data_IF_991865635843
#
_entry.id   IF_991865635843
#
_cell.length_a   1.000
_cell.length_b   1.000
_cell.length_c   1.000
_cell.angle_alpha   90.00
_cell.angle_beta   90.00
_cell.angle_gamma   90.00
#
_symmetry.space_group_name_H-M   'P 1'
#
loop_
_entity.id
_entity.type
_entity.pdbx_description
1 polymer ?
#
# COMPACT_ATOMS: atom_id res chain seq x y z
N UNK A 1 22.74 28.53 -2.36
CA UNK A 1 21.55 29.66 -1.86
C UNK A 1 22.05 28.75 -0.46
N UNK A 2 22.20 29.49 0.42
CA UNK A 2 22.38 29.30 2.03
C UNK A 2 22.27 27.74 3.33
N UNK A 3 23.59 27.22 2.49
CA UNK A 3 23.96 25.96 3.25
C UNK A 3 23.88 26.21 4.88
N UNK A 4 24.10 27.74 5.08
CA UNK A 4 24.33 27.85 6.45
C UNK A 4 22.77 27.84 7.03
N UNK A 5 21.72 28.28 6.71
CA UNK A 5 20.17 28.71 7.21
C UNK A 5 20.12 27.09 7.61
N UNK A 6 20.43 25.87 6.84
CA UNK A 6 19.59 24.41 7.36
C UNK A 6 20.58 24.06 8.21
N UNK A 7 21.89 23.95 8.67
CA UNK A 7 22.96 23.93 9.74
C UNK A 7 22.04 24.52 11.06
N UNK A 8 21.85 25.85 11.06
CA UNK A 8 21.19 26.62 11.85
C UNK A 8 19.93 26.25 12.56
N UNK A 9 19.09 25.19 11.80
CA UNK A 9 17.89 24.61 12.22
C UNK A 9 17.93 23.11 12.88
N UNK A 10 19.19 22.51 12.68
CA UNK A 10 19.32 20.84 13.23
C UNK A 10 19.59 21.16 14.41
N UNK A 11 20.42 22.24 14.81
CA UNK A 11 20.91 23.10 16.54
C UNK A 11 19.68 23.58 17.23
N UNK A 12 19.06 24.06 16.75
CA UNK A 12 17.94 24.44 17.62
C UNK A 12 16.86 23.51 18.57
N UNK A 13 16.76 23.67 19.60
CA UNK A 13 16.00 22.80 20.77
C UNK A 13 14.53 22.22 19.88
N UNK A 14 14.03 23.43 19.71
CA UNK A 14 12.85 23.42 19.10
C UNK A 14 12.42 22.55 18.14
N UNK A 15 13.25 22.50 17.24
CA UNK A 15 13.15 21.63 16.21
C UNK A 15 13.70 20.05 16.53
N UNK A 16 13.96 19.86 17.32
CA UNK A 16 14.25 17.96 17.68
C UNK A 16 12.86 17.78 18.31
N UNK A 17 12.03 18.68 19.37
CA UNK A 17 10.86 18.60 19.63
C UNK A 17 9.73 18.17 17.92
N UNK A 18 9.91 19.19 17.35
CA UNK A 18 8.92 18.46 16.71
C UNK A 18 9.06 17.74 15.74
N UNK A 19 10.94 17.32 15.31
CA UNK A 19 11.51 15.81 14.77
C UNK A 19 11.11 14.85 15.69
N UNK A 20 10.75 14.55 16.87
CA UNK A 20 10.24 13.60 17.93
C UNK A 20 8.23 13.43 17.65
N UNK A 21 7.98 14.57 18.09
CA UNK A 21 6.59 14.45 17.07
C UNK A 21 6.15 14.18 16.05
N UNK A 22 6.90 14.17 15.08
CA UNK A 22 6.61 13.78 13.81
C UNK A 22 6.69 12.40 13.48
N UNK A 23 8.08 11.80 14.37
CA UNK A 23 7.84 10.63 14.21
C UNK A 23 7.05 9.65 15.24
N UNK A 24 6.97 10.54 16.24
CA UNK A 24 5.25 9.60 17.05
C UNK A 24 4.28 9.86 16.34
N UNK A 25 3.78 11.35 15.64
CA UNK A 25 2.31 11.21 14.53
C UNK A 25 2.64 9.80 13.61
N UNK A 26 3.68 9.68 12.62
CA UNK A 26 3.72 8.70 12.17
C UNK A 26 3.32 6.93 12.09
N UNK A 27 4.09 7.21 13.59
CA UNK A 27 4.00 5.83 14.25
C UNK A 27 2.69 5.37 14.76
N UNK A 28 1.99 6.27 14.94
CA UNK A 28 0.49 6.41 16.07
C UNK A 28 -0.45 6.20 14.37
N UNK A 29 0.05 7.22 13.32
CA UNK A 29 -0.75 6.93 11.81
C UNK A 29 -0.41 5.86 11.31
N UNK A 30 0.58 4.30 11.16
CA UNK A 30 1.15 3.34 11.49
C UNK A 30 -0.09 2.30 11.85
N UNK A 31 -0.26 2.66 13.22
CA UNK A 31 -1.33 1.88 13.97
C UNK A 31 -2.72 1.99 13.11
N UNK A 32 -3.30 3.40 13.43
CA UNK A 32 -4.81 3.55 12.72
C UNK A 32 -4.52 2.63 11.44
N UNK A 33 -3.36 2.65 10.53
CA UNK A 33 -3.90 2.81 9.15
C UNK A 33 -3.61 1.10 9.14
N UNK A 34 -2.76 0.31 10.05
CA UNK A 34 -2.55 -1.27 10.31
C UNK A 34 -4.43 -1.89 10.71
N UNK A 35 -4.78 -1.04 12.19
CA UNK A 35 -6.25 -1.48 12.10
C UNK A 35 -7.27 -1.58 11.30
N UNK A 36 -7.36 -0.30 9.99
CA UNK A 36 -8.38 -0.07 8.95
C UNK A 36 -7.79 -0.76 7.73
N UNK A 37 -6.21 -1.50 8.22
CA UNK A 37 -6.17 -2.30 6.41
C UNK A 37 -7.01 -3.48 6.44
N UNK A 38 -6.03 -4.08 5.00
CA UNK A 38 -7.26 -5.63 4.21
C UNK A 38 -7.55 -5.99 5.33
N UNK A 39 -6.89 -6.92 5.85
CA UNK A 39 -7.12 -7.99 6.52
C UNK A 39 -8.44 -7.82 7.91
N UNK A 40 -7.80 -6.45 8.50
CA UNK A 40 -8.65 -5.91 9.77
C UNK A 40 -10.25 -5.21 9.15
N UNK A 41 -10.09 -4.97 8.50
CA UNK A 41 -11.15 -4.12 7.63
C UNK A 41 -12.19 -5.80 6.99
N UNK A 42 -11.47 -6.57 6.15
CA UNK A 42 -12.08 -7.93 6.04
C UNK A 42 -13.22 -8.44 6.97
N UNK A 43 -11.97 -8.38 8.18
CA UNK A 43 -12.66 -8.98 9.70
C UNK A 43 -14.23 -8.42 9.86
N UNK A 44 -14.12 -7.12 9.63
CA UNK A 44 -15.13 -6.29 10.44
C UNK A 44 -16.31 -6.55 9.05
N UNK A 45 -16.07 -6.06 7.97
CA UNK A 45 -16.87 -6.60 6.83
C UNK A 45 -18.01 -7.83 6.34
N UNK A 46 -16.95 -8.87 6.92
CA UNK A 46 -17.75 -10.07 7.13
C UNK A 46 -18.50 -10.23 8.35
N UNK A 47 -18.29 -9.33 9.31
CA UNK A 47 -19.27 -9.38 10.36
C UNK A 47 -20.35 -8.65 10.45
N UNK A 48 -20.46 -8.25 9.35
CA UNK A 48 -21.85 -7.39 9.10
C UNK A 48 -22.34 -7.95 7.94
N UNK A 49 -22.27 -9.60 7.22
CA UNK A 49 -22.61 -9.74 5.88
C UNK A 49 -22.31 -9.52 4.43
N UNK A 50 -20.95 -8.69 4.53
CA UNK A 50 -20.42 -8.61 3.01
C UNK A 50 -19.63 -10.17 2.31
N UNK A 51 -20.19 -10.26 0.93
CA UNK A 51 -19.78 -11.13 0.68
C UNK A 51 -18.35 -10.98 0.36
N UNK A 52 -17.20 -11.88 -0.12
CA UNK A 52 -16.13 -11.81 -0.17
C UNK A 52 -15.65 -10.97 -1.54
N UNK A 53 -16.55 -10.85 -2.69
CA UNK A 53 -16.29 -10.11 -3.66
C UNK A 53 -16.64 -8.52 -3.53
N UNK A 54 -17.60 -8.18 -2.73
CA UNK A 54 -17.67 -6.84 -1.94
C UNK A 54 -16.24 -6.68 -0.95
N UNK A 55 -16.16 -7.48 -0.52
CA UNK A 55 -14.70 -7.11 0.50
C UNK A 55 -13.73 -6.65 -0.46
N UNK A 56 -13.25 -7.90 -1.53
CA UNK A 56 -12.04 -7.32 -2.16
C UNK A 56 -12.27 -6.24 -3.17
N UNK A 57 -13.30 -5.98 -3.42
CA UNK A 57 -13.85 -4.53 -3.82
C UNK A 57 -13.28 -3.21 -3.22
N UNK A 58 -13.87 -3.35 -1.94
CA UNK A 58 -13.75 -2.51 -1.13
C UNK A 58 -12.18 -2.18 -0.15
N UNK A 59 -11.33 -3.39 -0.30
CA UNK A 59 -9.80 -3.19 -0.17
C UNK A 59 -9.35 -2.71 -1.43
N UNK A 60 -9.85 -2.61 -2.89
CA UNK A 60 -9.08 -1.97 -3.68
C UNK A 60 -9.29 -0.54 -3.38
N UNK A 61 -10.58 0.62 -2.98
CA UNK A 61 -10.21 1.62 -3.28
C UNK A 61 -9.30 2.41 -1.87
N UNK A 62 -8.63 1.08 -1.08
CA UNK A 62 -7.45 1.75 -0.31
C UNK A 62 -6.53 2.09 -1.54
N UNK A 63 -6.21 1.25 -2.55
CA UNK A 63 -5.24 1.36 -4.00
C UNK A 63 -6.11 2.79 -4.76
N UNK A 64 -6.83 2.69 -4.97
CA UNK A 64 -7.98 3.69 -5.70
C UNK A 64 -7.30 5.07 -5.28
N UNK A 65 -8.02 5.22 -4.15
CA UNK A 65 -7.83 6.52 -3.81
C UNK A 65 -6.55 7.19 -3.85
N UNK A 66 -5.64 6.55 -3.61
CA UNK A 66 -4.47 6.96 -3.97
C UNK A 66 -4.20 7.74 -5.33
N UNK A 67 -5.02 7.64 -6.15
CA UNK A 67 -5.43 8.69 -7.79
C UNK A 67 -5.71 9.91 -7.01
N UNK A 68 -6.32 10.31 -6.28
CA UNK A 68 -6.93 11.45 -5.55
C UNK A 68 -5.67 12.32 -4.88
N UNK A 69 -4.72 11.63 -4.51
CA UNK A 69 -3.55 12.21 -3.97
C UNK A 69 -2.95 13.64 -4.97
N UNK A 70 -3.52 13.44 -6.41
CA UNK A 70 -3.39 14.57 -6.93
C UNK A 70 -3.43 15.45 -6.78
N UNK A 71 -5.05 15.72 -6.24
CA UNK A 71 -5.69 17.17 -5.31
C UNK A 71 -5.21 17.42 -4.58
N UNK A 72 -4.22 16.96 -3.97
CA UNK A 72 -2.83 17.74 -3.35
C UNK A 72 -2.30 18.91 -3.28
N UNK A 73 -1.91 18.47 -5.14
CA UNK A 73 -1.13 19.63 -5.67
C UNK A 73 -1.26 21.15 -5.18
N UNK A 74 -3.37 21.63 -6.14
CA UNK A 74 -3.69 22.59 -5.59
C UNK A 74 -3.72 23.47 -4.24
N UNK A 75 -3.74 22.47 -3.08
CA UNK A 75 -3.55 22.39 -1.85
C UNK A 75 -2.35 22.91 -0.51
N UNK A 76 -1.46 22.42 -2.06
CA UNK A 76 0.25 22.73 -1.41
C UNK A 76 0.15 24.31 -1.71
N UNK A 77 -0.40 24.94 -2.38
CA UNK A 77 -0.11 26.68 -2.70
C UNK A 77 0.04 27.16 -1.32
N UNK A 78 -0.82 26.59 -0.75
CA UNK A 78 -1.58 27.14 0.73
C UNK A 78 -0.26 27.85 1.43
N UNK A 79 -0.24 28.86 2.31
CA UNK A 79 0.95 29.34 2.86
C UNK A 79 1.38 28.68 4.43
N UNK A 80 -0.22 28.20 5.04
CA UNK A 80 -0.67 27.60 6.58
C UNK A 80 -1.11 26.35 6.46
N UNK A 81 -0.30 25.37 5.92
CA UNK A 81 -1.09 24.35 5.82
C UNK A 81 -1.76 23.28 6.81
N UNK A 82 -1.44 23.59 8.08
CA UNK A 82 -1.97 23.58 9.18
C UNK A 82 -3.53 23.59 9.59
N UNK A 83 -4.43 24.69 9.07
CA UNK A 83 -5.21 25.45 9.00
C UNK A 83 -6.50 24.60 8.48
N UNK A 84 -6.43 23.95 6.88
CA UNK A 84 -6.69 22.50 6.29
C UNK A 84 -6.97 21.69 6.17
N UNK A 85 -5.61 21.11 6.77
CA UNK A 85 -5.27 19.78 7.15
C UNK A 85 -5.69 19.59 8.94
N UNK A 86 -6.19 20.32 9.63
CA UNK A 86 -6.55 19.91 10.92
C UNK A 86 -8.17 19.68 10.59
N UNK A 87 -9.10 20.16 10.03
CA UNK A 87 -10.30 19.39 9.87
C UNK A 87 -10.40 18.50 8.73
N UNK A 88 -9.48 18.19 7.92
CA UNK A 88 -9.14 16.97 7.13
C UNK A 88 -8.55 15.92 7.87
N UNK A 89 -7.84 16.21 8.91
CA UNK A 89 -7.70 15.15 9.71
C UNK A 89 -8.41 14.54 11.03
N UNK A 90 -9.45 15.17 11.13
CA UNK A 90 -10.48 14.87 11.75
C UNK A 90 -11.37 14.51 11.31
N UNK A 91 -11.70 14.51 10.14
CA UNK A 91 -12.45 14.04 9.27
C UNK A 91 -11.88 11.73 9.09
N UNK A 92 -10.78 12.46 8.96
CA UNK A 92 -10.22 11.06 8.65
C UNK A 92 -10.36 10.04 9.71
N UNK A 93 -9.96 10.71 10.76
CA UNK A 93 -9.86 9.68 12.35
C UNK A 93 -11.45 9.47 12.78
N UNK A 94 -12.23 10.30 12.56
CA UNK A 94 -13.92 9.80 12.23
C UNK A 94 -14.20 8.43 11.78
N UNK A 95 -13.74 8.49 10.34
CA UNK A 95 -14.05 7.47 9.44
C UNK A 95 -13.46 6.44 9.83
N UNK A 96 -12.33 6.67 10.20
CA UNK A 96 -11.45 4.90 10.67
C UNK A 96 -11.80 4.62 11.85
N UNK A 97 -12.28 5.77 12.73
CA UNK A 97 -12.91 5.03 13.98
C UNK A 97 -14.28 4.53 14.20
N UNK A 98 -15.26 5.14 12.93
CA UNK A 98 -16.44 4.32 12.52
C UNK A 98 -16.68 2.91 12.04
N UNK A 99 -15.20 2.91 11.09
CA UNK A 99 -15.23 1.16 10.53
C UNK A 99 -15.48 0.13 11.96
N UNK A 100 -14.86 0.56 13.04
CA UNK A 100 -15.52 -0.40 14.14
C UNK A 100 -16.36 -0.80 14.90
N UNK A 101 -16.76 1.23 14.57
CA UNK A 101 -18.25 1.28 15.49
C UNK A 101 -19.24 0.71 15.12
N UNK A 102 -19.69 0.91 13.66
CA UNK A 102 -20.79 0.34 12.75
C UNK A 102 -21.10 -0.66 13.00
N UNK A 103 -20.78 -2.08 13.47
CA UNK A 103 -21.27 -3.49 13.44
C UNK A 103 -22.14 -3.35 14.77
N UNK A 104 -21.89 -2.19 15.83
CA UNK A 104 -22.21 -2.35 17.14
C UNK A 104 -23.18 -1.14 17.11
N UNK A 105 -23.47 -0.48 16.62
CA UNK A 105 -24.51 0.91 16.53
C UNK A 105 -25.70 0.36 16.32
N UNK A 106 -27.05 0.70 16.88
CA UNK A 106 -28.15 0.27 16.52
C UNK A 106 -28.86 1.24 15.17
N UNK A 107 -28.06 0.18 14.16
CA UNK A 107 -27.91 0.83 12.96
C UNK A 107 -29.23 -0.38 12.04
N UNK A 108 -29.92 -0.23 10.75
CA UNK A 108 -30.71 -1.32 10.19
C UNK A 108 -29.29 -2.24 9.57
N UNK A 109 -29.57 -3.38 9.41
CA UNK A 109 -28.59 -4.07 8.95
C UNK A 109 -28.47 -3.61 7.60
N UNK A 110 -29.33 -3.04 6.68
CA UNK A 110 -28.93 -2.85 5.40
C UNK A 110 -28.30 -1.88 5.07
N UNK A 111 -28.14 -1.35 6.17
CA UNK A 111 -27.49 0.42 6.15
C UNK A 111 -25.80 0.18 5.91
N UNK A 112 -25.58 -1.08 7.09
CA UNK A 112 -24.45 -1.47 7.82
C UNK A 112 -23.04 -1.62 6.56
N UNK A 113 -23.23 -2.26 5.12
CA UNK A 113 -22.69 -2.01 4.27
C UNK A 113 -22.26 -0.51 3.78
N UNK A 114 -23.03 0.28 3.57
CA UNK A 114 -22.99 1.20 2.50
C UNK A 114 -22.70 2.11 3.04
N UNK A 115 -22.90 2.16 5.02
CA UNK A 115 -21.66 3.17 6.05
C UNK A 115 -20.31 2.93 6.26
N UNK A 116 -20.05 1.49 5.80
CA UNK A 116 -18.73 1.42 5.42
C UNK A 116 -17.99 1.40 4.80
N UNK A 117 -18.66 1.21 3.65
CA UNK A 117 -17.96 1.88 2.14
C UNK A 117 -17.93 3.63 2.58
N UNK A 118 -18.83 3.66 2.34
CA UNK A 118 -18.84 5.32 2.57
C UNK A 118 -17.95 5.73 3.77
N UNK A 119 -17.86 4.88 4.58
CA UNK A 119 -16.26 5.47 5.82
C UNK A 119 -14.98 5.58 5.20
N UNK A 120 -15.09 4.03 4.72
CA UNK A 120 -13.54 3.64 4.13
C UNK A 120 -12.87 4.54 2.68
N UNK A 121 -14.27 5.06 2.18
CA UNK A 121 -13.92 5.98 0.98
C UNK A 121 -13.42 6.92 1.48
N UNK A 122 -14.41 7.41 1.87
CA UNK A 122 -14.11 9.22 2.36
C UNK A 122 -12.49 8.95 3.74
N UNK A 123 -12.50 8.25 4.36
CA UNK A 123 -10.97 8.35 5.04
C UNK A 123 -10.31 8.08 4.23
N UNK A 124 -9.67 7.17 3.64
CA UNK A 124 -8.83 6.83 2.67
C UNK A 124 -8.86 7.82 1.80
N UNK A 125 -9.29 8.68 1.18
CA UNK A 125 -9.66 9.76 0.18
C UNK A 125 -8.66 11.15 0.64
N UNK A 126 -9.83 11.25 2.17
CA UNK A 126 -8.69 12.59 2.83
C UNK A 126 -7.21 12.41 3.17
N UNK A 127 -7.40 10.87 3.60
CA UNK A 127 -5.72 10.28 3.86
C UNK A 127 -4.65 10.95 2.79
N UNK A 128 -5.36 9.94 1.97
CA UNK A 128 -4.41 10.13 0.20
C UNK A 128 -3.69 11.58 -0.58
N UNK A 129 -5.61 12.39 -0.11
CA UNK A 129 -4.93 13.64 -0.10
C UNK A 129 -3.87 15.08 0.56
N UNK A 130 -4.15 14.16 1.86
CA UNK A 130 -2.93 14.94 3.27
C UNK A 130 -1.77 14.55 3.00
N UNK A 131 -1.80 13.31 2.81
CA UNK A 131 -0.06 12.44 2.37
C UNK A 131 0.96 13.48 1.66
N UNK A 132 0.71 14.29 0.73
CA UNK A 132 1.77 15.43 0.03
C UNK A 132 2.01 16.33 0.80
N UNK A 133 1.03 17.09 1.38
CA UNK A 133 1.52 18.00 2.34
C UNK A 133 1.97 17.83 3.22
N UNK A 134 1.31 16.63 4.09
CA UNK A 134 1.93 16.61 5.19
C UNK A 134 3.67 16.04 5.23
N UNK A 135 3.97 15.00 4.37
CA UNK A 135 5.25 14.90 3.83
C UNK A 135 6.41 16.59 3.51
N UNK A 136 5.51 17.22 2.45
CA UNK A 136 6.26 18.54 2.34
C UNK A 136 6.52 19.06 3.68
N UNK A 137 5.74 19.50 4.56
CA UNK A 137 5.44 20.13 5.81
C UNK A 137 6.78 19.64 6.74
N UNK A 138 7.13 18.30 6.97
CA UNK A 138 8.04 17.16 7.50
C UNK A 138 9.19 17.58 6.77
N UNK A 139 9.45 17.88 5.75
CA UNK A 139 11.17 18.47 5.17
C UNK A 139 11.64 19.23 5.69
N UNK A 140 10.27 20.57 6.08
CA UNK A 140 10.57 22.09 6.96
C UNK A 140 11.49 21.43 8.17
N UNK A 141 11.48 20.82 8.66
CA UNK A 141 11.91 20.13 10.14
C UNK A 141 13.61 19.65 9.83
N UNK A 142 13.60 18.61 9.26
CA UNK A 142 14.53 17.89 8.27
C UNK A 142 15.78 18.55 7.31
N UNK A 143 17.61 19.02 8.12
CA UNK A 143 18.03 19.22 7.80
C UNK A 143 18.22 17.82 5.90
N UNK A 144 18.57 18.74 4.79
CA UNK A 144 18.83 17.97 3.36
C UNK A 144 19.34 17.02 3.65
N UNK A 145 20.40 16.92 4.22
CA UNK A 145 21.55 15.68 4.44
C UNK A 145 21.09 15.12 5.40
N UNK A 146 20.32 15.02 5.88
CA UNK A 146 20.10 13.93 6.89
C UNK A 146 18.36 13.84 6.93
N UNK A 147 17.51 13.93 5.60
CA UNK A 147 16.48 13.47 5.52
C UNK A 147 16.58 12.04 4.87
N UNK A 148 16.95 11.45 4.32
CA UNK A 148 17.58 9.59 4.12
C UNK A 148 17.54 9.09 5.61
N UNK A 149 18.42 9.65 6.59
CA UNK A 149 18.73 8.68 7.92
C UNK A 149 17.08 9.13 8.89
N UNK A 150 16.39 10.57 8.56
CA UNK A 150 15.54 10.16 9.60
C UNK A 150 14.23 10.21 8.89
N UNK A 151 14.12 10.02 7.34
CA UNK A 151 12.87 8.72 6.97
C UNK A 151 13.29 7.50 7.50
N UNK A 152 14.65 7.13 7.33
CA UNK A 152 14.78 5.47 7.55
C UNK A 152 14.31 5.13 9.35
N UNK A 153 15.03 5.88 9.95
CA UNK A 153 14.76 5.74 11.71
C UNK A 153 13.02 6.03 11.62
N UNK A 154 12.34 7.19 11.38
CA UNK A 154 10.99 6.88 11.17
C UNK A 154 10.24 6.08 11.08
N UNK A 155 10.56 4.94 9.74
CA UNK A 155 9.87 3.83 8.93
C UNK A 155 10.50 2.76 10.04
N UNK A 156 11.76 2.68 10.45
CA UNK A 156 12.41 1.52 11.39
C UNK A 156 11.13 1.52 12.82
N UNK A 157 10.93 2.58 13.53
CA UNK A 157 10.41 2.57 14.40
C UNK A 157 8.55 2.20 13.78
N UNK A 158 8.24 2.31 13.17
CA UNK A 158 6.71 2.31 12.75
C UNK A 158 6.34 1.16 12.23
N UNK A 159 7.27 0.34 11.41
CA UNK A 159 7.13 -0.54 11.04
C UNK A 159 7.11 -1.47 12.26
N UNK A 160 8.72 -1.44 13.17
CA UNK A 160 8.83 -2.45 14.14
C UNK A 160 7.92 -2.12 15.36
N UNK A 161 7.17 -0.91 15.46
CA UNK A 161 6.16 -0.98 16.54
C UNK A 161 4.54 -1.25 16.16
N UNK A 162 4.62 -1.22 14.62
CA UNK A 162 3.56 -1.36 14.16
C UNK A 162 3.27 -3.17 14.18
N UNK A 163 3.75 -3.41 14.08
CA UNK A 163 4.12 -5.19 13.79
C UNK A 163 3.66 -5.70 15.24
N UNK A 164 4.05 -5.30 16.56
CA UNK A 164 3.73 -5.63 17.98
C UNK A 164 2.08 -4.49 17.86
N UNK A 165 1.74 -3.47 17.62
CA UNK A 165 0.56 -3.27 17.63
C UNK A 165 -0.75 -4.17 16.98
N UNK A 166 -0.71 -4.91 15.63
CA UNK A 166 -0.86 -5.38 15.39
C UNK A 166 -1.30 -7.03 15.38
N UNK A 167 0.09 -7.04 16.06
CA UNK A 167 -0.10 -8.71 16.95
C UNK A 167 -1.21 -8.36 18.55
N UNK A 168 -1.25 -7.27 19.06
CA UNK A 168 -1.88 -6.72 20.25
C UNK A 168 -3.18 -6.83 19.63
N UNK A 169 -3.51 -6.33 18.90
CA UNK A 169 -4.85 -5.80 18.30
C UNK A 169 -5.82 -7.32 17.33
N UNK A 170 -4.79 -8.53 16.82
CA UNK A 170 -5.21 -9.61 16.71
C UNK A 170 -5.50 -10.45 17.78
N UNK A 171 -4.85 -10.22 18.50
CA UNK A 171 -5.19 -10.85 20.29
C UNK A 171 -6.25 -10.80 20.72
N UNK A 172 -6.45 -9.42 20.89
CA UNK A 172 -7.73 -8.60 21.93
C UNK A 172 -8.84 -9.24 20.62
N UNK A 173 -8.66 -9.32 19.48
CA UNK A 173 -10.25 -9.93 18.45
C UNK A 173 -10.16 -11.59 19.03
N UNK A 174 -8.99 -12.11 18.87
CA UNK A 174 -9.51 -14.02 19.36
C UNK A 174 -9.76 -14.06 20.62
N UNK A 175 -9.64 -13.08 21.24
CA UNK A 175 -9.55 -13.37 22.67
C UNK A 175 -11.60 -13.42 23.01
N UNK A 176 -11.89 -12.04 22.74
CA UNK A 176 -12.91 -11.75 22.30
C UNK A 176 -14.41 -12.97 21.78
N UNK A 177 -13.67 -13.13 20.62
CA UNK A 177 -13.99 -14.45 20.15
C UNK A 177 -14.22 -15.47 20.49
N UNK A 178 -12.98 -15.79 21.07
CA UNK A 178 -13.11 -17.26 21.69
C UNK A 178 -14.50 -17.36 22.90
N UNK A 179 -14.81 -15.96 23.74
CA UNK A 179 -15.68 -15.54 24.43
C UNK A 179 -16.96 -15.77 23.98
N UNK A 180 -17.00 -15.90 22.50
CA UNK A 180 -18.06 -15.77 22.40
C UNK A 180 -18.98 -14.12 21.84
N UNK A 181 -18.31 -12.97 21.92
CA UNK A 181 -18.70 -11.40 22.25
C UNK A 181 -18.49 -10.25 21.07
N UNK A 182 -19.04 -11.03 20.20
CA UNK A 182 -18.36 -10.30 19.10
C UNK A 182 -18.94 -8.75 19.02
N UNK A 183 -19.81 -8.24 20.26
CA UNK A 183 -19.96 -7.02 20.18
C UNK A 183 -18.66 -6.63 20.73
N UNK A 184 -17.80 -7.09 21.41
CA UNK A 184 -17.41 -6.94 22.61
C UNK A 184 -15.64 -6.50 21.71
N UNK A 185 -15.33 -7.49 20.46
CA UNK A 185 -14.46 -7.43 20.24
C UNK A 185 -14.31 -6.17 19.05
N UNK A 186 -15.36 -5.52 18.43
CA UNK A 186 -15.47 -4.26 17.94
C UNK A 186 -15.91 -2.89 18.88
N UNK A 187 -16.16 -2.93 19.99
CA UNK A 187 -16.36 -2.19 20.92
C UNK A 187 -14.83 -2.07 21.68
N UNK A 188 -13.65 -2.77 21.71
CA UNK A 188 -12.49 -2.65 22.43
C UNK A 188 -11.67 -1.99 21.02
N UNK A 189 -11.64 -2.85 19.87
CA UNK A 189 -10.63 -2.32 18.70
C UNK A 189 -11.35 -0.85 18.44
N UNK A 190 -12.63 -0.54 18.48
CA UNK A 190 -13.04 0.70 17.92
C UNK A 190 -12.54 1.65 19.33
N UNK A 191 -12.85 1.14 20.53
CA UNK A 191 -12.22 2.47 21.57
C UNK A 191 -10.28 2.57 21.63
N UNK A 192 -9.71 1.35 21.26
CA UNK A 192 -8.66 1.83 21.00
C UNK A 192 -8.11 2.12 19.61
N UNK A 193 -8.63 2.00 18.30
CA UNK A 193 -8.29 2.88 17.64
C UNK A 193 -9.06 4.74 17.91
N UNK A 194 -10.48 4.53 18.33
CA UNK A 194 -10.29 5.92 19.14
C UNK A 194 -9.49 6.64 19.70
N UNK A 195 -8.63 6.17 20.62
CA UNK A 195 -7.57 6.60 21.10
C UNK A 195 -6.73 6.54 20.60
N UNK A 196 -6.06 5.80 20.18
CA UNK A 196 -5.08 6.31 18.65
C UNK A 196 -5.26 7.45 18.01
N UNK A 197 -6.52 7.60 17.55
CA UNK A 197 -6.99 8.61 16.65
C UNK A 197 -7.13 10.00 17.23
N UNK A 198 -7.72 10.39 18.34
CA UNK A 198 -7.32 11.49 19.42
C UNK A 198 -5.99 11.75 20.00
N UNK A 199 -4.96 10.71 20.18
CA UNK A 199 -3.34 11.10 20.03
C UNK A 199 -3.11 11.45 18.90
N UNK A 200 -3.43 11.01 17.46
CA UNK A 200 -3.00 11.88 16.51
C UNK A 200 -3.33 13.25 16.51
N UNK A 201 -4.28 13.13 16.71
CA UNK A 201 -5.17 15.03 16.54
C UNK A 201 -4.15 15.39 17.81
N UNK A 202 -3.54 15.16 18.72
CA UNK A 202 -3.14 16.07 20.06
C UNK A 202 -1.91 15.81 19.48
N UNK A 203 -0.99 15.06 19.08
CA UNK A 203 0.45 15.63 18.60
C UNK A 203 0.66 16.34 17.27
N UNK A 204 -0.46 16.45 16.53
CA UNK A 204 -0.24 16.99 15.56
C UNK A 204 -0.52 18.39 15.51
N UNK A 205 -1.29 18.80 16.84
CA UNK A 205 -1.85 20.11 17.23
C UNK A 205 -0.40 20.43 17.81
N UNK A 206 0.34 20.13 18.52
CA UNK A 206 1.25 20.37 18.79
C UNK A 206 2.64 20.51 18.23
N UNK A 207 2.52 20.08 16.88
CA UNK A 207 4.06 20.20 16.08
C UNK A 207 3.81 21.43 15.45
N UNK A 208 4.90 22.04 15.50
CA UNK A 208 5.00 23.45 15.10
C UNK A 208 4.49 23.28 13.12
N UNK A 209 4.07 24.62 12.79
CA UNK A 209 3.69 24.60 11.66
C UNK A 209 5.09 25.62 10.97
N UNK A 210 5.51 24.81 9.78
CA UNK A 210 6.57 25.64 8.94
C UNK A 210 5.85 26.39 7.70
N UNK A 211 5.60 27.48 7.57
CA UNK A 211 4.98 27.85 6.09
C UNK A 211 5.77 27.48 4.89
N UNK A 212 5.20 27.00 4.22
CA UNK A 212 5.27 26.71 2.72
C UNK A 212 5.99 27.18 1.99
N UNK A 213 7.27 27.26 1.43
CA UNK A 213 7.60 28.02 0.27
C UNK A 213 7.24 27.25 -0.96
N UNK A 214 6.50 27.69 -1.41
CA UNK A 214 5.96 27.49 -2.69
C UNK A 214 6.30 26.49 -4.22
N UNK A 215 5.82 25.65 -4.42
CA UNK A 215 6.27 24.76 -5.45
C UNK A 215 6.24 25.12 -7.05
N UNK A 216 7.32 24.81 -7.20
CA UNK A 216 6.70 25.07 -8.94
C UNK A 216 5.63 24.68 -9.96
N UNK A 217 5.15 25.30 -10.64
CA UNK A 217 4.10 24.98 -11.37
C UNK A 217 4.72 24.17 -12.58
N UNK A 218 4.32 22.79 -12.64
CA UNK A 218 4.80 22.01 -13.49
C UNK A 218 3.77 21.75 -14.32
N UNK A 219 3.76 22.31 -15.75
CA UNK A 219 2.02 21.49 -16.51
C UNK A 219 2.13 20.15 -16.71
N UNK A 220 0.86 19.44 -16.06
CA UNK A 220 0.51 18.16 -16.39
C UNK A 220 0.40 18.06 -17.56
N UNK A 221 0.33 18.24 -18.81
CA UNK A 221 -0.06 18.13 -19.87
C UNK A 221 1.31 17.53 -20.53
N UNK A 222 1.85 19.09 -20.36
CA UNK A 222 3.57 18.79 -21.01
C UNK A 222 4.46 17.32 -20.05
N UNK A 223 4.19 17.11 -19.14
CA UNK A 223 4.65 16.15 -18.58
C UNK A 223 3.72 14.85 -19.38
N UNK A 224 2.96 14.58 -19.19
CA UNK A 224 2.51 13.70 -20.04
C UNK A 224 2.84 13.66 -21.39
N UNK A 225 2.71 14.62 -22.13
CA UNK A 225 3.36 14.48 -23.35
C UNK A 225 4.89 14.07 -23.68
N UNK A 226 6.00 14.89 -23.00
CA UNK A 226 7.12 14.01 -22.55
C UNK A 226 7.01 12.01 -22.31
N UNK A 227 6.43 11.90 -21.50
CA UNK A 227 6.47 10.49 -21.64
C UNK A 227 5.91 9.59 -22.39
N UNK A 228 4.46 9.91 -23.35
CA UNK A 228 4.40 9.29 -24.40
C UNK A 228 5.26 9.57 -25.34
N UNK A 229 6.01 10.44 -25.53
CA UNK A 229 6.91 10.55 -26.86
C UNK A 229 8.42 9.69 -26.68
N UNK A 230 8.20 9.73 -25.10
CA UNK A 230 9.38 8.29 -24.70
C UNK A 230 9.02 7.03 -25.08
N UNK A 231 9.78 6.21 -26.14
CA UNK A 231 9.81 4.98 -26.40
C UNK A 231 9.95 3.51 -25.28
N UNK A 232 11.45 4.21 -24.39
CA UNK A 232 11.68 3.37 -23.93
C UNK A 232 11.29 3.33 -22.67
N UNK A 233 9.73 4.35 -21.91
CA UNK A 233 9.10 4.68 -21.29
C UNK A 233 7.87 3.96 -21.63
N UNK A 234 7.86 3.68 -22.71
CA UNK A 234 5.91 3.19 -23.48
C UNK A 234 6.04 1.82 -23.60
N UNK A 235 7.62 1.30 -23.59
CA UNK A 235 8.28 -0.66 -23.16
C UNK A 235 7.96 -0.37 -21.74
N UNK A 236 8.33 0.32 -20.53
CA UNK A 236 8.40 0.12 -19.24
C UNK A 236 6.92 -0.12 -18.24
N UNK A 237 6.48 1.28 -18.91
CA UNK A 237 4.88 1.95 -17.97
C UNK A 237 3.85 -0.23 -18.34
N UNK A 238 4.01 -0.51 -18.89
CA UNK A 238 3.13 -2.25 -19.28
C UNK A 238 3.68 -3.11 -18.39
N UNK A 239 4.59 -2.64 -17.54
CA UNK A 239 5.41 -3.30 -16.47
C UNK A 239 4.48 -3.86 -15.34
N UNK A 240 4.45 -2.66 -15.19
CA UNK A 240 3.45 -1.93 -14.04
C UNK A 240 1.92 -2.37 -13.82
N UNK A 241 1.30 -2.53 -15.03
CA UNK A 241 0.12 -2.67 -15.23
C UNK A 241 0.04 -3.61 -15.62
N UNK A 242 0.85 -5.08 -16.21
CA UNK A 242 0.53 -6.36 -16.19
C UNK A 242 1.09 -7.04 -14.70
N UNK A 243 1.75 -6.21 -13.87
CA UNK A 243 2.02 -6.55 -12.77
C UNK A 243 0.58 -7.01 -11.45
N UNK A 244 0.22 -4.93 -12.49
CA UNK A 244 -1.29 -5.19 -10.99
C UNK A 244 -2.28 -6.16 -11.64
N UNK A 245 -2.48 -6.94 -12.78
CA UNK A 245 -3.21 -7.35 -13.44
C UNK A 245 -2.92 -8.78 -12.44
N UNK A 246 -1.38 -9.26 -12.64
CA UNK A 246 -1.39 -10.52 -11.68
C UNK A 246 -1.57 -10.62 -10.57
N UNK A 247 -1.02 -9.48 -10.06
CA UNK A 247 -1.18 -9.19 -8.70
C UNK A 247 -2.56 -9.13 -8.09
N UNK A 248 -3.63 -8.77 -8.71
CA UNK A 248 -4.86 -8.10 -8.06
C UNK A 248 -5.63 -8.96 -8.81
N UNK A 249 -5.18 -9.87 -9.44
CA UNK A 249 -5.86 -11.18 -9.55
C UNK A 249 -6.69 -12.19 -8.31
N UNK A 250 -5.65 -12.18 -7.61
CA UNK A 250 -5.23 -13.36 -6.43
C UNK A 250 -5.61 -12.32 -5.25
N UNK A 251 -4.78 -11.77 -4.82
CA UNK A 251 -4.25 -10.71 -3.35
C UNK A 251 -5.40 -10.18 -2.71
N UNK A 252 -6.37 -9.58 -3.19
CA UNK A 252 -7.51 -8.91 -2.44
C UNK A 252 -8.29 -9.74 -1.95
N UNK A 253 -8.36 -11.24 -2.43
CA UNK A 253 -9.45 -12.18 -2.02
C UNK A 253 -8.79 -13.00 -1.05
N UNK A 254 -7.67 -12.86 -0.48
CA UNK A 254 -6.31 -13.67 0.62
C UNK A 254 -6.92 -12.64 2.03
N UNK A 255 -7.64 -12.17 2.17
CA UNK A 255 -7.99 -12.03 3.61
C UNK A 255 -9.39 -12.95 3.87
N UNK A 256 -9.95 -12.55 3.01
CA UNK A 256 -11.56 -13.52 3.75
C UNK A 256 -11.44 -15.03 3.58
N UNK A 257 -10.45 -15.15 2.46
CA UNK A 257 -10.08 -16.46 2.16
C UNK A 257 -9.13 -17.44 4.14
N UNK A 258 -8.34 -16.26 3.95
CA UNK A 258 -7.19 -16.51 5.69
C UNK A 258 -8.68 -16.61 6.91
N UNK A 259 -9.42 -16.05 6.86
CA UNK A 259 -10.25 -15.91 8.19
C UNK A 259 -11.74 -16.71 7.62
N UNK A 260 -11.95 -17.07 6.40
CA UNK A 260 -13.53 -17.77 6.39
C UNK A 260 -13.38 -19.30 5.64
N UNK A 261 -12.11 -19.47 4.95
CA UNK A 261 -11.67 -21.02 4.54
C UNK A 261 -10.75 -21.75 5.48
N UNK A 262 -9.91 -20.77 5.68
CA UNK A 262 -8.11 -21.34 6.12
C UNK A 262 -8.84 -21.23 7.76
N UNK A 263 -9.50 -20.55 8.17
CA UNK A 263 -10.22 -20.75 9.78
C UNK A 263 -9.11 -19.73 10.79
N UNK A 264 -7.96 -18.94 10.19
CA UNK A 264 -6.71 -18.20 10.70
C UNK A 264 -7.41 -17.81 12.03
N UNK A 265 -6.50 -17.86 12.91
CA UNK A 265 -7.14 -16.69 13.79
C UNK A 265 -6.20 -15.64 13.66
N UNK A 266 -6.77 -14.48 14.41
CA UNK A 266 -6.32 -12.67 14.22
C UNK A 266 -4.63 -12.75 14.31
N UNK A 267 -4.72 -13.58 15.21
CA UNK A 267 -3.10 -13.92 15.76
C UNK A 267 -2.43 -14.25 15.15
N UNK A 268 -2.75 -15.40 14.26
CA UNK A 268 -1.58 -16.02 13.63
C UNK A 268 -1.63 -15.31 12.49
N UNK A 269 -2.61 -14.50 11.78
CA UNK A 269 -2.52 -13.63 10.62
C UNK A 269 -1.65 -12.54 10.37
N UNK A 270 -1.61 -11.62 12.09
CA UNK A 270 -0.52 -10.87 12.27
C UNK A 270 1.12 -11.59 12.29
N UNK A 271 1.08 -12.73 13.29
CA UNK A 271 2.54 -13.13 13.13
C UNK A 271 2.89 -13.62 11.46
N UNK A 272 1.99 -14.13 10.80
CA UNK A 272 2.51 -14.16 9.53
C UNK A 272 2.74 -12.64 8.65
N UNK A 273 2.14 -11.86 9.07
CA UNK A 273 2.18 -10.53 8.26
C UNK A 273 3.62 -9.79 9.08
N UNK A 274 3.95 -10.05 10.19
CA UNK A 274 4.88 -9.37 10.73
C UNK A 274 6.31 -10.15 10.01
N UNK A 275 6.44 -11.53 9.67
CA UNK A 275 6.91 -12.67 9.85
C UNK A 275 7.64 -12.14 7.66
N UNK A 276 6.27 -11.34 7.40
CA UNK A 276 6.32 -11.46 5.80
C UNK A 276 6.97 -9.84 5.92
N UNK A 277 6.60 -8.94 6.71
CA UNK A 277 7.45 -7.45 6.00
C UNK A 277 9.07 -7.59 6.93
N UNK A 278 9.35 -8.91 7.58
CA UNK A 278 11.08 -8.84 8.02
C UNK A 278 11.85 -9.29 7.14
N UNK A 279 10.88 -10.51 6.25
CA UNK A 279 11.43 -11.06 5.42
C UNK A 279 11.82 -9.77 3.65
N UNK A 280 10.86 -9.32 3.91
CA UNK A 280 10.59 -8.07 2.55
C UNK A 280 11.48 -7.21 2.89
N UNK A 281 11.90 -6.74 4.34
CA UNK A 281 13.02 -5.98 4.35
C UNK A 281 14.45 -6.36 4.15
N UNK A 282 14.83 -7.89 4.50
CA UNK A 282 16.23 -8.41 4.22
C UNK A 282 16.23 -8.68 2.67
N UNK A 283 15.38 -9.12 2.18
CA UNK A 283 14.60 -9.57 0.29
C UNK A 283 15.25 -8.29 -0.13
N UNK A 284 14.74 -6.84 0.12
CA UNK A 284 14.65 -5.37 -0.49
C UNK A 284 16.82 -4.96 -0.47
N UNK A 285 17.15 -5.88 0.45
CA UNK A 285 18.63 -5.19 0.50
C UNK A 285 19.22 -5.87 -0.32
N UNK A 286 19.02 -7.12 -0.08
CA UNK A 286 19.79 -8.16 -1.56
C UNK A 286 19.34 -7.67 -2.94
N UNK A 287 17.87 -7.52 -3.14
CA UNK A 287 17.63 -7.04 -4.38
C UNK A 287 17.98 -5.29 -5.10
N UNK A 288 18.28 -4.73 -4.02
CA UNK A 288 18.24 -3.26 -4.23
C UNK A 288 19.86 -3.72 -4.82
N UNK A 289 20.95 -4.32 -4.12
CA UNK A 289 22.46 -4.90 -4.70
C UNK A 289 22.37 -5.17 -6.08
N UNK A 290 21.41 -6.23 -6.42
CA UNK A 290 21.10 -7.12 -7.63
C UNK A 290 20.92 -6.08 -8.87
N UNK A 291 19.60 -5.06 -8.06
CA UNK A 291 19.43 -3.41 -9.29
C UNK A 291 20.39 -3.33 -9.54
N UNK A 292 21.28 -2.44 -8.36
CA UNK A 292 22.25 -1.34 -8.96
C UNK A 292 23.07 -2.51 -9.33
N UNK A 293 23.76 -3.54 -9.62
CA UNK A 293 24.41 -4.27 -10.37
C UNK A 293 24.46 -4.66 -11.86
N UNK A 294 23.01 -5.44 -11.86
CA UNK A 294 22.46 -6.39 -12.90
C UNK A 294 21.37 -5.36 -13.79
N UNK A 295 20.74 -3.76 -13.41
CA UNK A 295 20.04 -3.21 -13.30
C UNK A 295 18.72 -3.91 -13.10
N UNK A 296 17.31 -3.23 -13.13
CA UNK A 296 16.42 -3.27 -11.92
C UNK A 296 15.44 -3.97 -13.04
N UNK A 297 14.94 -4.22 -13.98
CA UNK A 297 14.52 -5.33 -15.32
C UNK A 297 14.91 -6.93 -14.75
N UNK A 298 16.41 -6.75 -14.67
CA UNK A 298 16.76 -8.20 -14.53
C UNK A 298 16.29 -8.86 -12.82
N UNK A 299 16.68 -7.83 -12.04
CA UNK A 299 16.47 -8.20 -10.94
C UNK A 299 14.94 -8.59 -10.77
N UNK A 300 13.72 -7.68 -11.06
CA UNK A 300 12.57 -7.77 -11.60
C UNK A 300 12.44 -9.22 -12.17
N UNK A 301 12.85 -9.91 -12.97
CA UNK A 301 12.17 -11.31 -13.68
C UNK A 301 13.03 -11.91 -12.33
N UNK A 302 14.07 -11.99 -11.97
CA UNK A 302 13.82 -12.89 -10.76
C UNK A 302 12.66 -12.76 -9.46
N UNK A 303 12.28 -11.54 -9.30
CA UNK A 303 11.06 -11.22 -8.22
C UNK A 303 10.08 -11.87 -8.65
N UNK A 304 9.98 -11.80 -10.31
CA UNK A 304 8.03 -12.25 -10.92
C UNK A 304 8.42 -14.01 -10.51
N UNK A 305 9.74 -14.33 -11.00
CA UNK A 305 9.88 -16.09 -11.08
C UNK A 305 9.70 -16.04 -9.54
N UNK A 306 10.01 -15.30 -8.63
CA UNK A 306 9.83 -16.30 -7.18
C UNK A 306 8.18 -15.88 -7.20
N UNK A 307 7.38 -14.72 -7.29
CA UNK A 307 5.85 -14.74 -7.77
C UNK A 307 4.87 -15.49 -8.01
N UNK A 308 5.56 -16.39 -8.96
CA UNK A 308 4.77 -17.30 -9.78
C UNK A 308 4.89 -18.29 -9.04
N UNK A 309 6.35 -19.08 -8.15
CA UNK A 309 6.47 -19.82 -7.95
C UNK A 309 5.21 -19.50 -6.28
N UNK A 310 4.97 -18.23 -6.07
CA UNK A 310 4.55 -18.22 -4.85
C UNK A 310 2.87 -18.53 -4.81
N UNK A 311 2.21 -17.64 -6.31
CA UNK A 311 0.69 -18.19 -6.49
C UNK A 311 0.60 -19.47 -6.98
N UNK A 312 1.82 -20.47 -7.65
CA UNK A 312 1.30 -21.72 -7.91
C UNK A 312 1.58 -22.40 -6.77
N UNK A 313 2.33 -22.23 -5.38
CA UNK A 313 1.95 -22.73 -4.06
C UNK A 313 0.47 -22.95 -3.68
N UNK A 314 0.05 -21.21 -3.90
CA UNK A 314 -1.75 -21.12 -3.03
C UNK A 314 -2.27 -21.56 -4.22
N UNK A 315 -2.18 -21.98 -5.33
CA UNK A 315 -3.51 -22.91 -5.97
C UNK A 315 -3.52 -24.10 -5.49
N UNK A 316 -2.49 -24.71 -4.68
CA UNK A 316 -2.83 -25.74 -4.20
C UNK A 316 -3.11 -25.61 -2.47
N UNK A 317 -3.35 -24.36 -2.35
CA UNK A 317 -3.53 -24.58 -0.50
C UNK A 317 -5.27 -25.04 -0.67
N UNK A 318 -5.18 -25.35 0.82
CA UNK A 318 -6.47 -26.01 0.84
C UNK A 318 -7.14 -25.70 2.38
N UNK A 319 -7.83 -26.14 3.10
CA UNK A 319 -8.27 -25.82 4.94
C UNK A 319 -7.52 -27.11 5.54
N UNK A 320 -6.72 -28.62 5.03
CA UNK A 320 -6.43 -29.31 5.12
C UNK A 320 -4.92 -29.04 5.14
N UNK A 321 -4.48 -28.59 4.45
CA UNK A 321 -2.99 -28.32 4.29
C UNK A 321 -2.45 -26.47 4.90
N UNK A 322 -3.57 -25.84 4.69
CA UNK A 322 -3.21 -24.44 4.70
C UNK A 322 -2.62 -23.54 5.56
N UNK A 323 -2.20 -24.29 7.09
CA UNK A 323 -1.03 -23.89 7.89
C UNK A 323 0.12 -23.87 7.23
N UNK A 324 0.58 -24.50 6.23
CA UNK A 324 1.68 -24.80 6.38
C UNK A 324 1.65 -24.38 4.53
N UNK A 325 1.21 -24.33 3.71
CA UNK A 325 1.06 -24.08 1.92
C UNK A 325 0.88 -22.61 1.75
N UNK A 326 -0.31 -22.05 2.98
CA UNK A 326 -0.66 -20.34 2.91
C UNK A 326 0.64 -19.84 3.71
N UNK A 327 1.40 -20.31 4.46
CA UNK A 327 2.37 -19.75 4.99
C UNK A 327 3.77 -19.95 4.02
N UNK A 328 4.02 -20.91 3.67
CA UNK A 328 4.85 -21.47 2.19
C UNK A 328 4.83 -19.87 1.26
N UNK A 329 3.71 -19.69 1.17
CA UNK A 329 3.44 -18.55 -0.41
C UNK A 329 3.66 -17.91 0.23
N UNK A 330 3.46 -16.98 1.58
CA UNK A 330 3.41 -15.58 2.55
C UNK A 330 5.09 -15.80 2.51
N UNK A 331 5.88 -16.32 2.68
CA UNK A 331 7.30 -16.59 2.49
C UNK A 331 8.19 -16.17 1.34
N UNK A 332 7.37 -17.23 0.20
CA UNK A 332 7.71 -16.68 -1.15
C UNK A 332 7.58 -15.23 -1.46
N UNK A 333 5.85 -14.98 -1.42
CA UNK A 333 5.43 -13.61 -1.55
C UNK A 333 6.07 -12.42 -1.06
N UNK A 334 6.92 -12.63 0.05
CA UNK A 334 7.45 -11.36 0.64
C UNK A 334 8.45 -11.16 -0.08
N UNK A 335 9.89 -12.53 -0.20
CA UNK A 335 10.25 -12.13 -0.56
C UNK A 335 10.67 -11.43 -1.88
N UNK A 336 9.33 -11.88 -2.89
CA UNK A 336 9.51 -11.13 -4.05
C UNK A 336 8.69 -9.70 -4.00
N UNK A 337 7.93 -9.50 -2.76
CA UNK A 337 7.69 -8.16 -2.53
C UNK A 337 8.59 -7.01 -2.52
N UNK A 338 9.86 -7.81 -1.84
CA UNK A 338 11.22 -6.91 -1.21
C UNK A 338 11.91 -7.06 -3.23
N UNK A 339 11.86 -7.22 -3.85
CA UNK A 339 12.05 -7.24 -5.26
C UNK A 339 11.51 -5.75 -6.01
N UNK A 340 9.85 -6.11 -6.19
CA UNK A 340 8.85 -5.05 -6.41
C UNK A 340 8.88 -3.84 -6.25
N UNK A 341 8.99 -3.95 -4.43
CA UNK A 341 8.87 -2.73 -3.93
C UNK A 341 10.71 -1.72 -4.12
N UNK A 342 11.55 -2.12 -4.28
CA UNK A 342 12.90 -1.75 -4.46
C UNK A 342 12.74 -1.26 -5.97
N UNK A 343 11.97 -1.98 -7.33
CA UNK A 343 11.74 -1.67 -8.70
C UNK A 343 10.94 -0.12 -8.64
N UNK A 344 10.23 -0.34 -7.54
CA UNK A 344 8.70 0.79 -7.77
C UNK A 344 9.39 1.74 -8.21
N UNK A 345 9.66 3.02 -7.92
CA UNK A 345 10.55 4.07 -8.25
C UNK A 345 11.64 4.07 -9.27
N UNK A 346 12.87 2.80 -9.29
CA UNK A 346 14.04 3.17 -9.09
C UNK A 346 14.05 2.15 -10.74
N UNK A 347 12.76 1.77 -10.97
CA UNK A 347 12.98 1.48 -12.46
C UNK A 347 12.55 2.74 -13.33
N UNK A 348 11.54 3.36 -12.69
CA UNK A 348 11.31 4.89 -13.58
C UNK A 348 12.43 5.56 -13.93
N UNK A 349 13.12 5.41 -12.73
CA UNK A 349 14.67 7.01 -12.47
C UNK A 349 15.85 5.95 -13.38
N UNK A 350 16.08 4.41 -14.13
CA UNK A 350 16.42 3.85 -15.21
C UNK A 350 16.12 4.43 -16.44
N UNK A 351 15.04 4.42 -16.64
CA UNK A 351 14.47 4.42 -18.10
C UNK A 351 14.54 6.07 -18.57
N UNK A 352 13.40 6.40 -17.27
CA UNK A 352 13.13 8.39 -17.57
C UNK A 352 14.18 9.38 -17.41
N UNK A 353 14.26 10.39 -18.49
CA UNK A 353 14.77 12.07 -18.46
C UNK A 353 14.37 11.97 -16.68
N UNK A 354 15.15 13.38 -16.70
CA UNK A 354 14.37 13.99 -15.48
C UNK A 354 13.01 15.05 -15.69
N UNK A 355 12.84 15.52 -16.41
CA UNK A 355 11.80 15.97 -17.27
C UNK A 355 10.40 15.65 -17.11
N UNK A 356 10.78 13.99 -17.40
CA UNK A 356 9.59 13.09 -17.68
C UNK A 356 9.50 12.04 -16.10
N UNK A 357 10.30 12.28 -15.32
CA UNK A 357 10.46 11.36 -14.32
C UNK A 357 8.91 11.72 -13.23
N UNK A 358 8.66 12.61 -13.30
CA UNK A 358 7.31 12.86 -12.50
C UNK A 358 5.86 12.38 -13.15
N UNK A 359 6.06 12.94 -14.57
CA UNK A 359 5.25 12.68 -15.62
C UNK A 359 4.72 11.01 -15.32
N UNK A 360 5.95 9.91 -15.65
CA UNK A 360 6.04 8.67 -15.71
C UNK A 360 5.60 8.24 -14.24
N UNK A 361 6.23 8.90 -13.15
CA UNK A 361 5.24 8.36 -11.84
C UNK A 361 3.51 8.99 -11.86
N UNK A 362 3.44 9.63 -12.10
CA UNK A 362 2.08 9.94 -12.08
C UNK A 362 0.93 9.12 -13.13
N UNK A 363 1.15 9.09 -14.14
CA UNK A 363 0.54 7.66 -15.43
C UNK A 363 0.67 6.56 -14.84
N UNK A 364 1.85 6.06 -14.56
CA UNK A 364 1.81 4.66 -13.45
C UNK A 364 0.73 4.37 -12.16
N UNK A 365 1.14 5.49 -11.26
CA UNK A 365 -0.22 5.56 -9.97
C UNK A 365 -1.28 5.21 -10.73
N UNK A 366 -1.37 6.65 -11.46
CA UNK A 366 -2.85 6.41 -12.28
C UNK A 366 -3.55 5.42 -12.89
N UNK A 367 -2.54 4.86 -13.80
CA UNK A 367 -2.67 3.30 -14.82
C UNK A 367 -3.21 2.17 -13.42
N UNK A 368 -1.92 2.22 -13.00
CA UNK A 368 -2.23 1.01 -11.69
C UNK A 368 -3.53 1.23 -10.71
N UNK A 369 -4.02 2.24 -10.52
CA UNK A 369 -5.18 2.75 -9.91
C UNK A 369 -6.14 2.03 -10.86
N UNK A 370 -6.43 2.45 -11.51
CA UNK A 370 -7.59 2.30 -12.62
C UNK A 370 -7.49 0.97 -12.92
N UNK A 371 -6.59 0.23 -12.98
CA UNK A 371 -6.88 -1.08 -13.81
C UNK A 371 -6.58 -2.25 -12.21
N UNK A 372 -6.29 -1.79 -11.33
CA UNK A 372 -6.37 -2.28 -10.17
C UNK A 372 -8.01 -2.52 -10.11
N UNK A 373 -9.05 -1.39 -9.74
CA UNK A 373 -10.33 -1.43 -9.51
C UNK A 373 -11.14 -2.05 -10.52
N UNK A 374 -10.64 -1.82 -12.28
CA UNK A 374 -11.62 -2.66 -12.63
C UNK A 374 -11.15 -4.41 -13.37
N UNK A 375 -9.73 -4.80 -12.84
CA UNK A 375 -9.65 -6.13 -12.64
C UNK A 375 -10.01 -6.40 -11.95
N UNK A 376 -9.76 -5.83 -10.58
CA UNK A 376 -10.54 -6.74 -9.42
C UNK A 376 -11.97 -7.05 -9.69
N UNK A 377 -12.51 -5.85 -10.02
CA UNK A 377 -14.51 -5.97 -10.46
C UNK A 377 -14.26 -7.10 -10.87
N UNK A 378 -13.45 -7.57 -11.79
CA UNK A 378 -13.91 -8.82 -13.44
C UNK A 378 -13.80 -9.80 -11.88
N UNK A 379 -12.37 -9.85 -11.33
CA UNK A 379 -12.26 -11.00 -10.14
C UNK A 379 -13.58 -11.27 -9.56
N UNK A 380 -14.17 -10.53 -8.73
CA UNK A 380 -14.78 -10.35 -7.92
C UNK A 380 -16.08 -11.15 -8.89
N UNK A 381 -16.75 -10.58 -10.06
CA UNK A 381 -17.62 -11.18 -10.18
C UNK A 381 -17.14 -12.77 -10.69
N UNK A 382 -16.10 -13.35 -10.57
CA UNK A 382 -15.74 -14.67 -10.68
C UNK A 382 -15.63 -15.52 -9.91
N UNK A 383 -15.19 -14.73 -9.05
CA UNK A 383 -15.21 -15.60 -7.43
C UNK A 383 -16.93 -15.69 -7.16
N UNK A 384 -17.61 -14.71 -6.73
CA UNK A 384 -19.15 -14.94 -6.34
C UNK A 384 -19.23 -15.95 -7.51
N UNK A 385 -19.68 -16.22 -8.66
CA UNK A 385 -19.86 -17.54 -9.41
C UNK A 385 -19.76 -18.74 -8.97
N UNK A 386 -18.51 -18.97 -8.55
CA UNK A 386 -17.61 -20.23 -7.98
C UNK A 386 -18.22 -20.46 -6.15
N UNK A 387 -18.51 -19.44 -5.88
CA UNK A 387 -19.04 -19.76 -4.48
C UNK A 387 -20.10 -19.87 -4.50
N UNK A 388 -21.28 -19.00 -5.63
CA UNK A 388 -22.62 -19.46 -5.59
C UNK A 388 -22.80 -20.69 -5.98
N UNK A 389 -22.00 -21.23 -6.44
CA UNK A 389 -22.07 -22.95 -7.08
C UNK A 389 -21.26 -23.60 -5.94
N UNK A 390 -21.42 -23.14 -4.44
CA UNK A 390 -20.87 -24.29 -3.96
C UNK A 390 -19.53 -24.50 -4.05
N UNK A 391 -18.69 -23.62 -4.51
CA UNK A 391 -17.05 -23.87 -4.26
C UNK A 391 -17.16 -24.86 -5.44
N UNK A 392 -17.70 -24.59 -6.84
CA UNK A 392 -17.57 -25.42 -7.77
C UNK A 392 -17.26 -25.10 -8.89
N UNK A 393 -15.94 -25.09 -9.56
CA UNK A 393 -15.56 -24.96 -10.86
C UNK A 393 -15.30 -25.98 -11.95
N UNK A 394 -15.72 -26.22 -12.93
CA UNK A 394 -15.76 -26.97 -14.10
C UNK A 394 -15.68 -28.30 -13.49
N UNK A 395 -16.99 -28.45 -12.99
CA UNK A 395 -17.12 -29.81 -12.39
C UNK A 395 -16.55 -30.41 -11.01
N UNK A 396 -15.08 -30.03 -10.62
CA UNK A 396 -14.14 -30.15 -9.39
C UNK A 396 -14.37 -29.03 -8.58
N UNK A 397 -14.33 -29.56 -7.03
CA UNK A 397 -14.71 -28.88 -5.72
C UNK A 397 -13.19 -28.03 -5.79
N UNK A 398 -13.35 -26.64 -6.44
CA UNK A 398 -11.72 -25.78 -6.14
C UNK A 398 -12.51 -24.39 -5.18
N UNK A 399 -11.85 -24.39 -4.29
CA UNK A 399 -12.21 -23.30 -3.43
C UNK A 399 -12.01 -21.65 -4.56
N UNK A 400 -13.06 -20.77 -4.78
CA UNK A 400 -12.59 -19.18 -5.50
C UNK A 400 -10.99 -18.82 -5.90
N UNK A 401 -10.22 -19.10 -4.52
CA UNK A 401 -9.44 -18.72 -4.12
C UNK A 401 -7.92 -19.44 -4.61
N UNK A 402 -8.32 -20.67 -4.90
CA UNK A 402 -7.42 -21.35 -5.69
C UNK A 402 -7.49 -21.09 -7.25
N UNK A 403 -8.32 -20.68 -7.48
CA UNK A 403 -8.86 -20.07 -9.23
C UNK A 403 -7.97 -19.03 -9.59
N UNK A 404 -8.26 -17.75 -8.77
CA UNK A 404 -7.73 -16.49 -8.97
C UNK A 404 -6.39 -17.10 -8.57
N UNK A 405 -5.83 -17.79 -7.92
CA UNK A 405 -4.12 -17.98 -7.83
C UNK A 405 -3.82 -18.55 -8.88
N UNK A 406 -4.34 -19.49 -9.78
CA UNK A 406 -4.20 -19.91 -10.91
C UNK A 406 -4.59 -19.32 -12.06
N UNK A 407 -5.08 -18.33 -12.36
CA UNK A 407 -5.06 -16.81 -13.03
C UNK A 407 -3.88 -15.77 -12.38
N UNK A 408 -3.54 -15.57 -10.89
CA UNK A 408 -2.47 -15.06 -11.12
C UNK A 408 -1.10 -15.35 -11.56
N UNK A 409 -0.81 -16.99 -11.36
CA UNK A 409 0.03 -17.26 -11.85
C UNK A 409 0.53 -16.99 -13.57
N UNK A 410 -0.89 -17.27 -13.98
CA UNK A 410 -0.69 -17.63 -15.89
C UNK A 410 -0.18 -15.59 -15.76
N UNK A 411 -0.63 -15.48 -15.42
CA UNK A 411 -0.33 -13.31 -15.58
C UNK A 411 0.87 -13.28 -14.79
N UNK A 412 1.62 -13.87 -14.34
CA UNK A 412 2.47 -13.52 -13.64
C UNK A 412 3.81 -14.28 -14.44
N UNK A 413 3.45 -15.19 -15.33
CA UNK A 413 4.00 -15.90 -16.57
C UNK A 413 3.83 -15.04 -18.15
N UNK A 414 2.76 -14.02 -18.21
CA UNK A 414 2.39 -13.04 -19.46
C UNK A 414 3.40 -12.08 -18.89
N UNK A 415 3.91 -11.93 -17.77
CA UNK A 415 4.55 -10.53 -17.28
C UNK A 415 5.80 -11.15 -17.63
N UNK A 416 6.17 -12.35 -16.94
CA UNK A 416 8.13 -12.30 -17.40
C UNK A 416 7.94 -12.14 -18.67
N UNK A 417 7.11 -13.04 -19.43
CA UNK A 417 7.84 -13.22 -21.27
C UNK A 417 7.37 -12.03 -21.48
N UNK A 418 6.55 -10.68 -21.47
CA UNK A 418 6.80 -9.33 -21.65
C UNK A 418 8.10 -8.85 -21.24
N UNK A 419 8.34 -8.91 -20.33
CA UNK A 419 9.67 -8.46 -19.35
C UNK A 419 11.03 -8.80 -20.84
N UNK A 420 11.16 -10.31 -20.97
CA UNK A 420 11.87 -10.87 -21.74
C UNK A 420 11.92 -10.48 -22.73
N UNK A 421 11.08 -10.46 -23.87
CA UNK A 421 10.62 -10.02 -25.14
C UNK A 421 10.64 -8.86 -25.25
N UNK A 422 10.02 -7.61 -24.63
CA UNK A 422 9.78 -6.23 -24.91
C UNK A 422 10.29 -5.20 -24.19
N UNK A 423 10.13 -5.42 -22.57
CA UNK A 423 11.04 -4.47 -21.74
C UNK A 423 12.25 -4.25 -21.81
N UNK A 424 13.19 -5.32 -21.83
CA UNK A 424 14.21 -5.55 -22.34
C UNK A 424 14.85 -4.29 -23.38
N UNK A 425 14.21 -4.44 -24.67
CA UNK A 425 14.66 -3.37 -25.77
C UNK A 425 14.25 -2.19 -25.52
N UNK A 426 14.74 -1.56 -24.66
CA UNK A 426 14.22 0.10 -23.61
C UNK A 426 15.68 0.23 -23.70
N UNK A 427 15.86 1.81 -24.11
CA UNK A 427 16.87 1.90 -24.06
C UNK A 427 17.43 2.60 -22.34
N UNK A 428 19.08 2.54 -21.52
CA UNK A 428 18.72 3.12 -20.35
C UNK A 428 18.85 4.84 -20.26
N UNK A 429 18.33 5.26 -19.45
CA UNK A 429 19.21 6.52 -19.80
C UNK A 429 20.81 7.23 -19.76
N UNK A 430 21.43 6.08 -19.36
CA UNK A 430 22.76 6.55 -18.93
C UNK A 430 23.18 6.08 -20.42
N UNK A 431 22.90 5.51 -21.09
CA UNK A 431 23.74 4.94 -22.50
C UNK A 431 23.84 6.26 -23.18
N UNK A 432 22.77 6.97 -23.03
CA UNK A 432 22.45 8.19 -24.01
C UNK A 432 23.61 9.79 -23.25
N UNK A 433 24.07 9.28 -22.61
CA UNK A 433 25.01 10.59 -22.06
C UNK A 433 26.84 9.64 -22.39
N UNK A 434 26.89 8.86 -22.74
CA UNK A 434 28.33 8.01 -23.06
C UNK A 434 28.25 8.66 -24.49
N UNK A 435 27.18 8.31 -25.38
CA UNK A 435 27.38 8.85 -27.14
C UNK A 435 27.77 9.91 -27.22
N UNK A 436 27.35 10.80 -26.27
CA UNK A 436 27.36 12.38 -26.68
C UNK A 436 29.10 12.89 -25.68
N UNK A 437 29.39 12.57 -25.09
CA UNK A 437 30.53 12.78 -24.98
C UNK A 437 31.75 12.25 -26.06
N UNK A 438 31.71 11.52 -26.91
CA UNK A 438 32.05 10.46 -27.93
C UNK A 438 31.75 11.56 -29.03
N UNK A 439 31.79 12.53 -28.99
CA UNK A 439 31.90 12.92 -30.90
C UNK A 439 33.10 14.17 -30.63
N UNK A 440 33.90 14.23 -31.47
CA UNK A 440 35.13 14.82 -31.67
C UNK A 440 34.48 17.01 -32.00
#
# INVERSE_FOLDING_TARGET
MNTNVTRSLDTKPQYKKDRFLYILQATIESFITIAVGTTYLAKVALSIGMSDATIALLTQVLHFTRAFQLLSIPLNKFKHPKHWLTPMLLMIEISFTLIYLIPVFPIPTGARPALLVIAVVLGNTLYNISCSPKAAWMIGFVADDRRGKFTAVMQTISLGSGMAFSYVLGKIIDTYEMRGDMRGVFVVSGLLVASMSVLHVIIFLCTKEIPNEGFVNVSVRDQVRAVVKNKSLMRILPVYALYFIAYLSATPFYSTYQIKELGFSMTYIAILSAVSAAICSIASIFFGRLGDKRGFLTMLNLAYLILAAAFLVNVFTAPANGKVLYALYVLLHAIACGGTGVADNNLIYEYAPLDARVGAMAIRGTASGIVSFLWTLLMSGLVSRIQDNGNRFLSMGIYAQQVVSAIAFIFTLVLILYVNTVAKGAKRCTDGQSESKTAP
#
